data_IF_444586044708
#
_entry.id   IF_444586044708
#
_cell.length_a   1.000
_cell.length_b   1.000
_cell.length_c   1.000
_cell.angle_alpha   90.00
_cell.angle_beta   90.00
_cell.angle_gamma   90.00
#
_symmetry.space_group_name_H-M   'P 1'
#
loop_
_entity.id
_entity.type
_entity.pdbx_description
1 polymer ?
#
# COMPACT_ATOMS: atom_id res chain seq x y z
N UNK A 1 9.79 5.29 12.72
CA UNK A 1 9.11 3.84 11.75
C UNK A 1 9.57 4.24 10.25
N UNK A 2 9.55 5.11 9.19
CA UNK A 2 10.14 4.69 8.29
C UNK A 2 11.80 4.58 8.10
N UNK A 3 11.90 4.95 8.81
CA UNK A 3 13.90 4.46 8.76
C UNK A 3 14.31 2.70 8.84
N UNK A 4 13.50 2.32 9.84
CA UNK A 4 13.72 1.18 9.96
C UNK A 4 13.18 0.22 8.68
N UNK A 5 11.79 0.47 8.70
CA UNK A 5 11.54 -0.67 7.37
C UNK A 5 12.20 -0.32 6.37
N UNK A 6 12.59 0.92 5.91
CA UNK A 6 13.75 1.13 4.75
C UNK A 6 14.96 0.69 5.05
N UNK A 7 15.50 0.51 6.17
CA UNK A 7 17.34 -0.44 6.43
C UNK A 7 16.78 -2.05 6.31
N UNK A 8 15.60 -2.39 6.84
CA UNK A 8 15.26 -3.62 6.81
C UNK A 8 14.98 -4.00 5.19
N UNK A 9 14.16 -3.62 4.30
CA UNK A 9 14.02 -3.83 2.89
C UNK A 9 15.37 -3.55 2.27
N UNK A 10 15.96 -2.84 2.61
CA UNK A 10 17.65 -2.94 1.76
C UNK A 10 18.75 -3.89 2.37
N UNK A 11 18.56 -4.20 3.26
CA UNK A 11 19.06 -5.55 4.16
C UNK A 11 18.75 -6.77 3.05
N UNK A 12 17.19 -6.61 3.49
CA UNK A 12 16.76 -7.88 2.25
C UNK A 12 16.78 -8.05 1.31
N UNK A 13 16.78 -7.23 0.10
CA UNK A 13 17.31 -6.90 -1.08
C UNK A 13 18.81 -7.53 -1.08
N UNK A 14 19.41 -7.19 -0.34
CA UNK A 14 20.56 -7.07 -0.34
C UNK A 14 21.04 -9.04 0.00
N UNK A 15 20.75 -9.42 0.53
CA UNK A 15 20.73 -10.98 1.39
C UNK A 15 19.75 -11.45 0.05
N UNK A 16 18.43 -11.22 -1.15
CA UNK A 16 18.04 -12.03 -1.98
C UNK A 16 19.47 -12.14 -3.05
N UNK A 17 20.03 -10.60 -3.68
CA UNK A 17 20.74 -10.35 -4.37
C UNK A 17 22.12 -11.80 -4.08
N UNK A 18 22.53 -12.01 -2.88
CA UNK A 18 23.50 -12.75 -2.45
C UNK A 18 23.14 -14.23 -2.66
N UNK A 19 21.95 -14.60 -2.60
CA UNK A 19 21.75 -15.77 -3.15
C UNK A 19 21.05 -16.29 -4.14
N UNK A 20 20.75 -15.25 -5.11
CA UNK A 20 20.75 -15.40 -6.81
C UNK A 20 21.82 -15.37 -7.25
N UNK A 21 22.91 -14.69 -7.09
CA UNK A 21 24.01 -15.00 -7.52
C UNK A 21 24.67 -15.61 -7.51
N UNK A 22 24.23 -16.80 -6.36
CA UNK A 22 25.23 -17.86 -6.01
C UNK A 22 24.31 -19.25 -6.78
N UNK A 23 22.68 -18.52 -6.79
CA UNK A 23 22.35 -19.50 -8.14
C UNK A 23 22.50 -19.12 -9.45
N UNK A 24 22.33 -17.97 -10.09
CA UNK A 24 22.16 -17.90 -11.27
C UNK A 24 23.94 -16.72 -11.69
N UNK A 25 24.55 -16.99 -13.06
CA UNK A 25 25.89 -16.47 -13.10
C UNK A 25 25.34 -14.98 -13.60
N UNK A 26 24.83 -14.25 -12.90
CA UNK A 26 24.30 -13.02 -12.95
C UNK A 26 25.30 -11.87 -11.98
N UNK A 27 26.17 -10.88 -12.19
CA UNK A 27 26.35 -9.97 -11.77
C UNK A 27 25.53 -9.32 -10.69
N UNK A 28 25.80 -8.65 -9.22
CA UNK A 28 25.28 -7.68 -8.24
C UNK A 28 25.12 -6.63 -9.24
N UNK A 29 25.71 -6.18 -9.86
CA UNK A 29 26.09 -4.85 -10.69
C UNK A 29 25.03 -4.47 -11.42
N UNK A 30 24.65 -5.91 -12.41
CA UNK A 30 23.67 -5.66 -12.96
C UNK A 30 22.35 -5.82 -12.50
N UNK A 31 21.55 -6.71 -11.34
CA UNK A 31 21.00 -6.64 -10.47
C UNK A 31 20.73 -5.12 -10.06
N UNK A 32 21.14 -4.58 -9.50
CA UNK A 32 21.56 -3.08 -9.37
C UNK A 32 21.04 -1.76 -10.27
N UNK A 33 21.63 -1.95 -11.50
CA UNK A 33 21.29 -1.60 -12.49
C UNK A 33 20.00 -1.61 -12.80
N UNK A 34 19.51 -2.74 -13.33
CA UNK A 34 17.97 -2.72 -13.08
C UNK A 34 17.18 -2.35 -12.29
N UNK A 35 17.57 -1.96 -10.70
CA UNK A 35 17.03 -1.32 -9.66
C UNK A 35 17.21 0.38 -10.00
N UNK A 36 18.17 0.70 -11.11
CA UNK A 36 18.45 1.72 -10.86
C UNK A 36 16.89 2.58 -11.28
N UNK A 37 17.28 4.33 -9.94
CA UNK A 37 16.20 4.74 -9.72
C UNK A 37 14.99 4.55 -8.90
N UNK A 38 15.30 3.30 -8.16
CA UNK A 38 14.48 2.42 -7.20
C UNK A 38 14.74 3.03 -5.86
N UNK A 39 14.21 3.45 -5.09
CA UNK A 39 14.54 3.51 -3.15
C UNK A 39 14.91 1.99 -2.72
N UNK A 40 14.82 0.83 -3.31
CA UNK A 40 14.63 -0.45 -2.87
C UNK A 40 15.07 -1.30 -3.66
N UNK A 41 15.61 -2.20 -3.66
CA UNK A 41 15.71 -3.55 -4.53
C UNK A 41 14.32 -4.15 -4.14
N UNK A 42 13.60 -4.58 -5.66
CA UNK A 42 12.54 -5.28 -4.95
C UNK A 42 12.79 -7.49 -6.07
N UNK A 43 12.42 -7.94 -5.73
CA UNK A 43 12.30 -9.28 -6.48
C UNK A 43 11.85 -9.19 -7.86
N UNK A 44 11.15 -7.91 -8.36
CA UNK A 44 11.06 -7.58 -9.95
C UNK A 44 12.21 -7.25 -10.42
N UNK A 45 13.08 -6.51 -9.85
CA UNK A 45 14.50 -5.85 -10.48
C UNK A 45 15.53 -7.08 -10.53
N UNK A 46 15.08 -7.94 -10.01
CA UNK A 46 15.86 -9.52 -10.04
C UNK A 46 15.95 -10.14 -11.00
N UNK A 47 14.52 -10.19 -11.04
CA UNK A 47 13.79 -11.23 -12.42
C UNK A 47 14.04 -10.71 -13.62
N UNK A 48 14.20 -9.04 -13.62
CA UNK A 48 13.97 -7.97 -14.84
C UNK A 48 15.86 -8.39 -14.84
N UNK A 49 16.73 -8.55 -14.35
CA UNK A 49 18.04 -8.90 -14.32
C UNK A 49 18.33 -10.65 -14.95
N UNK A 50 17.62 -11.33 -14.49
CA UNK A 50 17.43 -12.66 -14.81
C UNK A 50 16.22 -13.02 -16.45
N UNK A 51 15.84 -12.05 -16.72
CA UNK A 51 15.57 -11.93 -18.07
C UNK A 51 16.42 -11.45 -19.51
N UNK A 52 16.88 -10.01 -18.76
CA UNK A 52 18.47 -9.79 -19.87
C UNK A 52 19.04 -11.10 -19.58
N UNK A 53 19.40 -11.83 -18.99
CA UNK A 53 20.66 -12.63 -19.01
C UNK A 53 19.78 -13.92 -19.62
N UNK A 54 18.81 -14.42 -20.09
CA UNK A 54 18.13 -15.41 -20.19
C UNK A 54 17.42 -16.69 -19.64
N UNK A 55 17.27 -15.97 -18.37
CA UNK A 55 17.26 -17.72 -18.05
C UNK A 55 15.43 -17.23 -17.71
N UNK A 56 14.85 -16.96 -17.76
CA UNK A 56 13.48 -16.21 -17.90
C UNK A 56 13.02 -15.13 -19.15
N UNK A 57 11.60 -15.57 -19.29
CA UNK A 57 11.25 -14.74 -20.78
C UNK A 57 10.11 -13.67 -19.83
N UNK A 58 9.92 -13.98 -18.68
CA UNK A 58 8.85 -12.76 -18.09
C UNK A 58 9.32 -12.80 -16.82
N UNK A 59 8.54 -11.72 -16.00
CA UNK A 59 8.81 -11.54 -14.63
C UNK A 59 7.92 -12.22 -13.65
N UNK A 60 6.84 -12.63 -13.64
CA UNK A 60 5.84 -13.66 -13.58
C UNK A 60 5.57 -14.62 -13.86
N UNK A 61 6.78 -16.01 -13.98
CA UNK A 61 6.52 -17.28 -14.62
C UNK A 61 7.35 -18.10 -13.58
N UNK A 62 7.45 -19.09 -13.90
CA UNK A 62 7.74 -20.38 -13.74
C UNK A 62 8.94 -19.72 -12.76
N UNK A 63 10.48 -19.39 -13.48
CA UNK A 63 10.73 -19.03 -12.51
C UNK A 63 10.93 -18.00 -10.80
N UNK A 64 10.24 -17.06 -11.18
CA UNK A 64 9.75 -16.22 -9.90
C UNK A 64 8.83 -17.34 -9.21
N UNK A 65 7.70 -18.04 -9.33
CA UNK A 65 7.13 -19.00 -8.40
C UNK A 65 8.52 -20.01 -7.94
N UNK A 66 9.40 -20.13 -8.38
CA UNK A 66 10.01 -21.30 -8.15
C UNK A 66 11.20 -20.68 -7.00
N UNK A 67 11.56 -19.29 -7.44
CA UNK A 67 12.71 -18.47 -6.42
C UNK A 67 11.65 -17.67 -5.24
N UNK A 68 10.51 -17.65 -5.21
CA UNK A 68 9.61 -16.40 -4.70
C UNK A 68 8.61 -16.49 -4.05
N UNK A 69 7.83 -18.45 -4.06
CA UNK A 69 6.92 -18.66 -4.00
C UNK A 69 7.23 -18.97 -2.39
N UNK A 70 6.28 -19.18 -1.32
CA UNK A 70 6.84 -20.01 0.00
C UNK A 70 6.34 -21.68 -0.15
N UNK A 71 5.96 -22.11 -0.86
CA UNK A 71 5.89 -23.52 -1.17
C UNK A 71 6.78 -24.11 -1.99
N UNK A 72 7.72 -23.74 -2.80
CA UNK A 72 8.59 -24.08 -3.67
C UNK A 72 10.13 -24.22 -2.45
N UNK A 73 10.68 -25.52 -2.88
CA UNK A 73 12.01 -25.77 -2.35
C UNK A 73 12.87 -24.92 -2.46
N UNK A 74 13.07 -24.22 -3.49
CA UNK A 74 14.14 -23.10 -3.48
C UNK A 74 13.73 -21.72 -3.16
N UNK A 75 12.56 -21.49 -2.46
CA UNK A 75 12.36 -20.17 -2.07
C UNK A 75 13.56 -19.62 -1.15
N UNK A 76 13.61 -18.28 -1.21
CA UNK A 76 14.72 -17.46 -1.35
C UNK A 76 13.70 -16.27 -0.31
N UNK A 77 13.88 -16.85 0.68
CA UNK A 77 13.96 -15.68 1.98
C UNK A 77 14.58 -14.76 2.43
N UNK A 78 13.94 -13.78 2.95
CA UNK A 78 14.61 -12.59 3.26
C UNK A 78 12.97 -11.83 4.44
N UNK A 79 12.63 -12.05 5.19
CA UNK A 79 11.74 -11.69 6.01
C UNK A 79 12.11 -9.82 6.60
N UNK A 80 11.02 -9.21 6.06
CA UNK A 80 11.19 -8.16 6.88
C UNK A 80 9.81 -8.15 7.56
N UNK A 81 9.85 -7.41 8.73
CA UNK A 81 9.35 -6.86 9.81
C UNK A 81 8.91 -5.71 9.51
N UNK A 82 7.45 -5.61 9.21
CA UNK A 82 6.66 -4.63 9.68
C UNK A 82 5.83 -4.20 10.55
N UNK A 83 6.08 -3.00 10.76
CA UNK A 83 5.49 -2.02 12.36
C UNK A 83 4.19 -3.17 11.96
N UNK A 84 2.93 -3.07 13.34
CA UNK A 84 2.06 -3.04 13.32
C UNK A 84 1.32 -2.22 12.90
N UNK A 85 -0.11 -2.09 11.91
CA UNK A 85 -1.20 -1.34 11.62
C UNK A 85 -1.76 -0.54 11.97
N UNK A 86 -1.76 -0.29 13.48
CA UNK A 86 -2.47 0.62 14.76
C UNK A 86 -1.36 1.48 14.96
N UNK A 87 0.18 1.42 14.92
CA UNK A 87 1.44 2.01 14.39
C UNK A 87 1.25 2.78 13.51
N UNK A 88 1.05 2.21 12.72
CA UNK A 88 1.30 3.14 11.01
C UNK A 88 -0.09 4.68 11.10
N UNK A 89 -1.09 3.69 11.16
CA UNK A 89 -2.35 4.51 11.72
C UNK A 89 -1.78 5.82 12.51
N UNK A 90 -1.19 5.41 13.96
CA UNK A 90 -0.77 6.63 14.77
C UNK A 90 0.55 7.88 14.06
N UNK A 91 1.25 6.93 13.70
CA UNK A 91 2.40 7.68 12.74
C UNK A 91 1.70 8.58 11.40
N UNK A 92 0.55 8.09 10.73
CA UNK A 92 0.02 8.73 9.41
C UNK A 92 -0.69 10.12 10.33
N UNK A 93 -1.08 10.04 11.02
CA UNK A 93 -1.91 11.04 12.27
C UNK A 93 -0.71 11.83 12.60
N UNK A 94 -0.02 11.93 13.45
CA UNK A 94 1.07 12.13 13.98
C UNK A 94 2.05 13.31 12.68
N UNK A 95 2.48 12.84 11.19
CA UNK A 95 2.57 13.69 10.44
C UNK A 95 1.61 14.50 10.02
N UNK A 96 0.52 14.23 10.32
CA UNK A 96 -0.46 15.17 9.79
C UNK A 96 -1.34 14.69 8.40
N UNK A 97 -0.83 13.42 8.59
CA UNK A 97 -1.69 12.23 7.41
C UNK A 97 -3.26 12.38 7.37
N UNK A 98 -3.58 11.58 5.93
CA UNK A 98 -4.61 10.93 5.99
C UNK A 98 -4.32 9.48 5.77
N UNK A 99 -5.08 8.89 6.50
CA UNK A 99 -5.00 6.60 6.32
C UNK A 99 -6.12 6.53 5.31
N UNK A 100 -5.37 6.40 4.42
CA UNK A 100 -6.15 5.37 3.34
C UNK A 100 -5.75 3.89 3.09
N UNK A 101 -6.97 2.92 3.29
CA UNK A 101 -6.83 1.38 3.09
C UNK A 101 -6.78 1.34 1.76
N UNK A 102 -5.39 1.23 0.78
CA UNK A 102 -5.00 0.91 -0.36
C UNK A 102 -5.77 -0.62 -0.81
N UNK A 103 -6.33 -0.55 -1.80
CA UNK A 103 -6.86 -2.24 -2.81
C UNK A 103 -7.82 -3.16 -1.60
N UNK A 104 -8.28 -3.07 -0.72
CA UNK A 104 -8.77 -3.74 -0.08
C UNK A 104 -9.59 -5.10 -0.41
N UNK A 105 -10.15 -5.20 -1.84
CA UNK A 105 -10.49 -6.10 -1.97
C UNK A 105 -9.61 -7.25 -2.52
N UNK A 106 -8.20 -6.78 -3.09
CA UNK A 106 -7.15 -7.92 -3.28
C UNK A 106 -6.72 -8.72 -2.63
N UNK A 107 -6.84 -8.04 -1.29
CA UNK A 107 -6.53 -9.42 0.04
C UNK A 107 -7.58 -9.67 0.61
N UNK A 108 -8.73 -9.49 0.24
CA UNK A 108 -10.26 -9.63 0.83
C UNK A 108 -10.44 -8.98 2.22
N UNK A 109 -9.55 -7.89 2.92
CA UNK A 109 -9.46 -6.79 3.93
C UNK A 109 -10.39 -6.43 4.46
N UNK A 110 -12.07 -7.15 4.00
CA UNK A 110 -13.63 -6.28 4.61
C UNK A 110 -13.25 -6.29 6.01
N UNK A 111 -12.95 -7.51 6.77
CA UNK A 111 -12.91 -7.67 7.89
C UNK A 111 -12.13 -6.69 8.82
N UNK A 112 -11.11 -6.40 8.13
CA UNK A 112 -10.12 -4.97 8.62
C UNK A 112 -10.71 -3.46 8.63
N UNK A 113 -11.55 -3.20 7.44
CA UNK A 113 -11.64 -2.27 7.30
C UNK A 113 -12.71 -1.99 8.65
N UNK A 114 -13.60 -2.74 8.88
CA UNK A 114 -14.59 -2.51 10.23
C UNK A 114 -13.49 -2.11 11.66
N UNK A 115 -12.23 -2.96 11.78
CA UNK A 115 -11.82 -2.89 13.00
C UNK A 115 -10.71 -1.91 12.90
N UNK A 116 -10.08 -0.91 11.72
CA UNK A 116 -9.59 -0.19 11.86
C UNK A 116 -10.45 1.22 11.65
N UNK A 117 -11.61 1.20 11.59
CA UNK A 117 -12.10 2.40 11.44
C UNK A 117 -12.27 3.53 12.96
N UNK A 118 -12.51 2.69 13.98
CA UNK A 118 -12.20 3.00 15.50
C UNK A 118 -10.97 3.96 15.56
N UNK A 119 -10.14 2.76 14.76
CA UNK A 119 -8.69 3.78 15.04
C UNK A 119 -7.93 4.30 14.57
N UNK A 120 -9.08 5.34 13.78
CA UNK A 120 -8.58 6.01 13.09
C UNK A 120 -8.70 6.41 11.37
N UNK A 121 -8.95 5.06 10.69
CA UNK A 121 -8.50 4.81 9.33
C UNK A 121 -9.87 6.00 8.53
N UNK A 122 -9.45 6.97 7.91
CA UNK A 122 -10.03 8.04 7.24
C UNK A 122 -10.39 7.57 5.89
N UNK A 123 -10.31 6.84 4.77
CA UNK A 123 -10.40 6.09 3.47
C UNK A 123 -10.23 5.24 3.47
N UNK A 124 -11.00 4.76 2.10
CA UNK A 124 -10.87 3.42 1.52
C UNK A 124 -10.32 3.79 -0.40
N UNK A 125 -9.77 2.80 -0.52
CA UNK A 125 -9.44 3.13 -2.06
C UNK A 125 -11.05 1.84 -2.62
N UNK A 126 -11.83 2.88 -3.57
CA UNK A 126 -12.30 2.01 -3.92
C UNK A 126 -12.78 1.77 -5.15
N UNK A 127 -11.97 2.30 -6.32
CA UNK A 127 -11.48 2.42 -7.73
C UNK A 127 -10.64 2.10 -7.85
N UNK A 128 -10.29 0.74 -8.34
CA UNK A 128 -8.93 -0.43 -8.09
C UNK A 128 -9.28 -1.31 -9.61
N UNK A 129 -8.85 -1.15 -10.36
CA UNK A 129 -8.60 -2.37 -11.76
C UNK A 129 -9.25 -4.16 -10.98
N UNK A 130 -8.84 -4.56 -9.87
CA UNK A 130 -9.09 -5.52 -9.48
C UNK A 130 -10.01 -5.67 -8.58
N UNK A 131 -10.67 -4.61 -8.33
CA UNK A 131 -11.68 -4.54 -7.44
C UNK A 131 -13.14 -4.94 -8.96
N UNK A 132 -13.91 -6.11 -8.33
CA UNK A 132 -14.82 -5.82 -9.38
C UNK A 132 -16.31 -5.27 -9.40
N UNK A 133 -17.13 -4.98 -9.76
CA UNK A 133 -18.59 -3.97 -9.37
C UNK A 133 -18.57 -4.48 -8.05
N UNK A 134 -19.07 -5.27 -7.36
CA UNK A 134 -19.58 -6.21 -6.48
C UNK A 134 -18.64 -5.68 -5.38
N UNK A 135 -17.22 -5.95 -5.07
CA UNK A 135 -16.61 -5.70 -4.55
C UNK A 135 -16.68 -4.16 -4.22
N UNK A 136 -16.74 -3.09 -5.96
CA UNK A 136 -16.86 -2.02 -5.08
C UNK A 136 -17.59 -1.20 -4.60
N UNK A 137 -19.06 -1.85 -5.41
CA UNK A 137 -20.12 -1.73 -4.19
C UNK A 137 -19.82 -1.32 -2.96
N UNK A 138 -19.83 -3.19 -2.72
CA UNK A 138 -18.96 -3.16 -1.09
C UNK A 138 -18.43 -2.00 0.03
N UNK A 139 -16.90 -1.86 -0.70
CA UNK A 139 -16.56 -1.46 -0.38
C UNK A 139 -17.24 0.54 0.27
N UNK A 140 -17.78 0.95 -1.20
CA UNK A 140 -18.54 1.95 -1.17
C UNK A 140 -19.95 2.19 0.10
N UNK A 141 -20.18 1.17 0.06
CA UNK A 141 -21.44 1.18 1.03
C UNK A 141 -20.89 1.16 2.56
N UNK A 142 -19.75 0.35 2.81
CA UNK A 142 -19.12 0.43 3.71
C UNK A 142 -18.34 1.67 3.85
N UNK A 143 -18.03 2.49 3.14
CA UNK A 143 -17.03 3.56 2.86
C UNK A 143 -18.18 5.04 3.48
N UNK A 144 -19.58 5.01 2.98
CA UNK A 144 -20.86 5.92 3.57
C UNK A 144 -21.09 5.66 4.32
N UNK A 145 -21.15 4.11 5.15
CA UNK A 145 -21.15 3.94 6.17
C UNK A 145 -20.90 4.62 7.68
N UNK A 146 -19.18 4.62 7.39
CA UNK A 146 -18.63 5.39 8.18
C UNK A 146 -18.06 7.29 8.10
N UNK A 147 -18.56 7.61 7.45
CA UNK A 147 -17.73 8.50 6.30
C UNK A 147 -16.98 8.39 6.44
N UNK A 148 -16.19 7.92 5.52
CA UNK A 148 -15.02 7.49 4.84
C UNK A 148 -14.64 8.23 3.68
N UNK A 149 -13.39 8.61 3.54
CA UNK A 149 -13.10 9.42 1.85
C UNK A 149 -12.86 8.36 1.36
N UNK A 150 -13.08 8.38 -0.24
CA UNK A 150 -12.84 7.43 -1.37
C UNK A 150 -12.30 7.81 -2.44
N UNK A 151 -11.28 6.97 -2.62
CA UNK A 151 -10.21 6.85 -3.56
C UNK A 151 -10.11 5.84 -4.48
N UNK A 152 -9.65 6.24 -5.78
CA UNK A 152 -8.96 5.39 -6.83
C UNK A 152 -7.65 5.78 -7.11
N UNK A 153 -7.15 4.30 -8.11
CA UNK A 153 -5.79 4.14 -8.82
C UNK A 153 -5.43 3.28 -9.46
N UNK A 154 -4.83 3.15 -10.24
CA UNK A 154 -4.66 2.24 -11.68
C UNK A 154 -3.74 0.67 -11.10
N UNK A 155 -3.01 0.80 -9.76
CA UNK A 155 -1.95 0.51 -9.03
C UNK A 155 -0.79 0.24 -10.32
N UNK A 156 -0.39 1.42 -10.96
CA UNK A 156 0.47 1.10 -12.28
C UNK A 156 1.56 1.01 -11.86
N UNK A 157 2.68 -0.45 -12.42
CA UNK A 157 3.90 -0.30 -12.25
C UNK A 157 4.66 -0.91 -13.54
N UNK A 158 4.15 -0.29 -14.47
CA UNK A 158 4.50 -0.22 -15.69
C UNK A 158 5.40 -1.92 -16.31
N UNK A 159 6.33 -2.49 -16.34
CA UNK A 159 6.50 -3.97 -16.81
C UNK A 159 6.62 -5.05 -15.70
N UNK A 160 6.43 -4.07 -14.53
CA UNK A 160 6.58 -5.13 -13.56
C UNK A 160 5.27 -5.23 -12.56
N UNK A 161 3.92 -5.90 -13.49
CA UNK A 161 3.05 -6.51 -13.39
C UNK A 161 2.86 -7.76 -14.22
N UNK A 162 2.09 -8.33 -13.59
CA UNK A 162 1.22 -9.22 -14.28
C UNK A 162 0.40 -9.30 -15.48
N UNK A 163 -0.32 -8.48 -15.46
CA UNK A 163 -1.45 -7.19 -16.05
C UNK A 163 -1.52 -6.21 -16.25
N UNK A 164 -0.44 -5.61 -16.52
CA UNK A 164 -0.25 -3.88 -17.33
C UNK A 164 -1.63 -3.38 -17.79
N UNK A 165 -1.78 -2.23 -17.21
CA UNK A 165 -2.79 -1.60 -17.00
C UNK A 165 -2.80 -0.37 -17.89
N UNK A 166 -3.26 0.24 -18.57
CA UNK A 166 -2.92 1.77 -19.03
C UNK A 166 -2.72 3.03 -17.86
N UNK A 167 -2.07 3.51 -17.45
CA UNK A 167 -1.87 3.98 -16.42
C UNK A 167 -3.56 5.49 -16.74
N UNK A 168 -4.27 5.36 -15.74
CA UNK A 168 -5.52 6.49 -15.25
C UNK A 168 -6.83 5.43 -15.67
N UNK A 169 -6.71 3.92 -16.15
CA UNK A 169 -7.63 3.49 -15.95
C UNK A 169 -8.31 3.17 -15.24
N UNK A 170 -8.43 3.31 -13.72
CA UNK A 170 -8.57 4.04 -12.65
C UNK A 170 -8.01 5.29 -11.84
N UNK A 171 -9.44 5.86 -11.46
CA UNK A 171 -8.67 7.10 -10.85
C UNK A 171 -10.19 7.47 -9.65
N UNK A 172 -9.57 8.47 -9.18
CA UNK A 172 -10.42 9.08 -7.96
C UNK A 172 -11.48 9.92 -8.48
N UNK A 173 -12.36 10.32 -8.92
CA UNK A 173 -13.91 10.87 -8.88
C UNK A 173 -13.04 12.21 -8.59
N UNK A 174 -13.87 13.11 -9.64
CA UNK A 174 -13.25 14.68 -8.68
C UNK A 174 -14.30 14.99 -7.41
N UNK A 175 -15.43 14.37 -7.09
CA UNK A 175 -15.96 14.51 -6.21
C UNK A 175 -15.24 14.35 -4.86
N UNK A 176 -15.12 12.81 -4.98
CA UNK A 176 -14.05 12.22 -3.69
C UNK A 176 -12.88 13.22 -3.68
N UNK A 177 -12.31 13.81 -4.67
CA UNK A 177 -10.75 14.36 -4.70
C UNK A 177 -11.34 15.84 -3.89
N UNK A 178 -12.08 16.28 -4.08
CA UNK A 178 -12.85 17.69 -3.53
C UNK A 178 -12.65 17.15 -2.19
N UNK A 179 -13.64 15.88 -1.80
CA UNK A 179 -13.44 15.39 -0.29
C UNK A 179 -12.48 15.52 0.36
N UNK A 180 -11.60 15.03 -0.44
CA UNK A 180 -9.82 14.53 0.34
C UNK A 180 -8.98 16.07 0.28
N UNK A 181 -9.05 16.83 -0.56
CA UNK A 181 -8.20 18.24 -0.73
C UNK A 181 -9.11 19.11 0.47
N UNK A 182 -10.33 18.90 1.06
CA UNK A 182 -11.13 19.58 1.86
C UNK A 182 -11.14 18.87 3.59
N UNK A 183 -10.71 17.69 3.71
CA UNK A 183 -10.67 17.18 4.54
C UNK A 183 -9.95 17.33 5.65
N UNK A 184 -9.01 17.95 6.18
CA UNK A 184 -8.32 18.87 7.00
C UNK A 184 -9.06 19.44 7.35
N UNK A 185 -9.49 21.02 6.49
CA UNK A 185 -10.15 21.85 6.77
C UNK A 185 -11.76 21.42 7.34
N UNK A 186 -12.30 20.37 7.01
CA UNK A 186 -13.77 19.63 7.55
C UNK A 186 -13.49 19.26 9.17
N UNK A 187 -12.59 18.69 8.98
CA UNK A 187 -11.84 18.00 10.46
C UNK A 187 -11.75 19.12 11.51
N UNK A 188 -10.85 19.94 10.62
CA UNK A 188 -10.39 21.19 11.89
C UNK A 188 -12.20 22.08 12.12
N UNK A 189 -12.80 22.17 11.57
CA UNK A 189 -14.09 22.57 12.03
C UNK A 189 -14.98 21.97 12.97
N UNK A 190 -15.25 20.43 12.53
CA UNK A 190 -15.48 19.49 13.44
C UNK A 190 -15.21 19.99 14.85
N UNK A 191 -13.94 19.54 14.71
CA UNK A 191 -13.33 19.36 16.31
C UNK A 191 -13.23 20.86 17.23
N UNK A 192 -12.97 21.83 16.18
CA UNK A 192 -13.83 23.32 16.91
C UNK A 192 -15.44 23.20 17.52
N UNK A 193 -15.95 23.01 16.87
CA UNK A 193 -17.73 23.00 16.90
C UNK A 193 -17.53 22.29 18.04
N UNK A 194 -16.83 20.84 18.36
CA UNK A 194 -17.03 19.66 19.30
C UNK A 194 -16.89 20.56 20.63
N UNK A 195 -15.55 21.12 20.24
CA UNK A 195 -15.00 21.99 21.87
C UNK A 195 -16.13 22.77 21.99
N UNK A 196 -16.25 23.71 21.18
CA UNK A 196 -17.47 24.92 21.94
C UNK A 196 -18.85 24.14 22.54
N UNK A 197 -19.32 22.74 21.76
CA UNK A 197 -20.19 22.67 22.72
C UNK A 197 -19.70 22.14 23.99
N UNK A 198 -18.85 21.55 24.19
CA UNK A 198 -18.54 21.24 25.17
C UNK A 198 -17.98 21.87 26.36
N UNK A 199 -17.28 23.20 26.08
CA UNK A 199 -17.48 24.39 26.64
C UNK A 199 -18.69 24.76 27.10
N UNK A 200 -19.72 24.94 26.66
CA UNK A 200 -21.00 25.33 26.53
C UNK A 200 -22.12 24.79 27.77
N UNK A 201 -21.67 23.24 27.36
CA UNK A 201 -22.42 22.32 27.95
C UNK A 201 -21.83 22.37 29.87
N UNK A 202 -20.35 22.50 29.72
CA UNK A 202 -19.80 22.42 31.32
C UNK A 202 -20.38 23.77 31.96
N UNK A 203 -20.55 24.90 31.18
CA UNK A 203 -20.91 26.70 31.64
C UNK A 203 -22.22 26.32 32.05
N UNK A 204 -23.56 25.53 31.92
CA UNK A 204 -24.73 25.74 32.30
C UNK A 204 -24.80 24.29 33.24
N UNK A 205 -23.87 23.41 33.45
CA UNK A 205 -23.61 22.95 34.16
C UNK A 205 -23.18 23.06 36.07
N UNK A 206 -22.53 24.86 35.42
CA UNK A 206 -21.78 24.89 37.04
C UNK A 206 -22.77 26.28 37.06
N UNK A 207 -23.82 26.46 36.21
CA UNK A 207 -24.33 27.90 36.89
C UNK A 207 -25.94 26.95 37.23
#
# INVERSE_FOLDING_TARGET
MQKNVYGARKRAGQIITMKVIQKFPVSAEHIMKCAAGSTNLYKQHIMHALMDAGYTATVFGELYQQLFSKDSPDYISSPVKYPDVYEVLDSIHDAGGIAVMAHPAEYDSFDLIEELVPAGLDGLEVWHPRAGEEERKRIFAIAERYDLLTTGGTDFHGMYTSSPLPLGTCRTPEESLDALLNYKTKKRREQKKAMQEVEMSLAVSNA
#
